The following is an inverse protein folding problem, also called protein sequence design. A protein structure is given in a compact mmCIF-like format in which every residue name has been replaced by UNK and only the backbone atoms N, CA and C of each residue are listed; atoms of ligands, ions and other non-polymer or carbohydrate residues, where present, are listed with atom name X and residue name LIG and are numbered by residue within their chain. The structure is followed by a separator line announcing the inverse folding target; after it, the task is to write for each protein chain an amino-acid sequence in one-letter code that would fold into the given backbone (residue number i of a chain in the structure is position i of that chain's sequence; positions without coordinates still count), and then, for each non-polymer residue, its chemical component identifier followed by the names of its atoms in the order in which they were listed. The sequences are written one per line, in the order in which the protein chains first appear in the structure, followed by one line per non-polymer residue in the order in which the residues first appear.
data_IF_759879919792
#
_entry.id   IF_759879919792
#
_cell.length_a   1.000
_cell.length_b   1.000
_cell.length_c   1.000
_cell.angle_alpha   90.00
_cell.angle_beta   90.00
_cell.angle_gamma   90.00
#
_symmetry.space_group_name_H-M   'P 1'
#
loop_
_entity.id
_entity.type
_entity.pdbx_description
1 polymer ?
#
# COMPACT_ATOMS: atom_id res chain seq x y z
N UNK A 1 -4.37 -32.33 -4.65
CA UNK A 1 -4.24 -31.59 -3.09
C UNK A 1 -4.97 -30.24 -3.95
N UNK A 2 -6.50 -30.00 -2.79
CA UNK A 2 -7.65 -29.32 -3.68
C UNK A 2 -6.48 -27.93 -2.88
N UNK A 3 -6.86 -26.57 -3.81
CA UNK A 3 -6.75 -25.01 -3.51
C UNK A 3 -7.22 -24.99 -2.68
N UNK A 4 -6.87 -24.63 -1.06
CA UNK A 4 -7.94 -24.42 0.05
C UNK A 4 -8.13 -22.97 -0.67
N UNK A 5 -9.44 -22.69 -1.03
CA UNK A 5 -10.14 -21.25 -1.49
C UNK A 5 -9.89 -20.58 -0.14
N UNK A 6 -9.12 -19.74 -0.22
CA UNK A 6 -9.13 -18.52 0.76
C UNK A 6 -10.12 -17.33 0.32
N UNK A 7 -10.86 -16.68 1.27
CA UNK A 7 -11.67 -15.87 1.23
C UNK A 7 -11.20 -13.74 1.61
N UNK A 8 -11.34 -13.06 0.65
CA UNK A 8 -10.76 -12.15 0.79
C UNK A 8 -11.72 -11.13 0.28
N UNK A 9 -12.90 -10.24 1.31
CA UNK A 9 -13.59 -8.95 1.28
C UNK A 9 -12.86 -8.01 1.81
N UNK A 10 -13.47 -7.02 1.54
CA UNK A 10 -13.48 -6.03 2.78
C UNK A 10 -13.97 -5.74 4.20
N UNK A 11 -14.90 -7.06 4.54
CA UNK A 11 -15.28 -7.46 5.54
C UNK A 11 -14.92 -8.49 6.06
N UNK A 12 -14.39 -10.07 5.46
CA UNK A 12 -13.77 -10.82 5.86
C UNK A 12 -12.56 -11.23 5.47
N UNK A 13 -11.45 -11.88 5.98
CA UNK A 13 -10.81 -12.84 5.57
C UNK A 13 -10.36 -13.94 6.33
N UNK A 14 -10.36 -14.83 5.58
CA UNK A 14 -10.80 -16.30 6.00
C UNK A 14 -9.01 -17.18 4.74
N UNK A 15 -8.80 -18.66 5.75
CA UNK A 15 -8.28 -19.45 5.03
C UNK A 15 -6.88 -18.67 4.67
N UNK A 16 -5.89 -19.90 4.41
CA UNK A 16 -4.47 -19.41 3.88
C UNK A 16 -4.31 -18.71 2.87
N UNK A 17 -3.57 -17.86 3.55
CA UNK A 17 -3.81 -16.08 1.76
C UNK A 17 -2.77 -16.61 1.03
N UNK A 18 -2.51 -16.99 0.08
CA UNK A 18 -1.13 -16.77 -1.16
C UNK A 18 -1.86 -15.38 -1.91
N UNK A 19 -0.72 -14.63 -1.46
CA UNK A 19 -0.51 -13.02 -1.83
C UNK A 19 -0.28 -12.61 -3.59
N UNK A 20 0.21 -14.12 -4.05
CA UNK A 20 0.33 -13.93 -5.61
C UNK A 20 -0.79 -14.40 -6.43
N UNK A 21 -1.62 -15.19 -5.89
CA UNK A 21 -2.62 -15.66 -6.48
C UNK A 21 -3.87 -14.12 -6.26
N UNK A 22 -3.84 -13.65 -4.97
CA UNK A 22 -4.43 -12.46 -4.72
C UNK A 22 -4.38 -11.28 -5.66
N UNK A 23 -3.48 -10.82 -6.12
CA UNK A 23 -3.13 -9.93 -7.16
C UNK A 23 -3.19 -10.64 -8.09
N UNK A 24 -3.08 -11.60 -8.73
CA UNK A 24 -4.18 -12.40 -10.06
C UNK A 24 -5.30 -11.81 -9.87
N UNK A 25 -6.14 -12.54 -8.97
CA UNK A 25 -7.43 -12.29 -8.36
C UNK A 25 -8.39 -11.09 -8.68
N UNK A 26 -7.18 -10.22 -8.14
CA UNK A 26 -7.51 -8.71 -8.22
C UNK A 26 -7.19 -7.86 -9.51
N UNK A 27 -6.69 -7.91 -9.92
CA UNK A 27 -5.79 -7.41 -11.03
C UNK A 27 -4.82 -6.48 -10.44
N UNK A 28 -4.36 -6.53 -9.99
CA UNK A 28 -3.05 -5.64 -9.32
C UNK A 28 -1.75 -6.03 -10.04
N UNK A 29 -0.64 -5.28 -9.41
CA UNK A 29 0.74 -5.43 -10.31
C UNK A 29 1.33 -5.98 -9.11
N UNK A 30 2.42 -6.50 -8.93
CA UNK A 30 3.37 -6.72 -7.29
C UNK A 30 4.26 -5.61 -7.37
N UNK A 31 4.62 -4.92 -6.20
CA UNK A 31 5.69 -4.15 -6.09
C UNK A 31 7.22 -4.33 -6.43
N UNK A 32 7.54 -4.59 -7.54
CA UNK A 32 8.97 -4.93 -7.87
C UNK A 32 10.14 -4.26 -7.60
N UNK A 33 11.36 -4.74 -7.59
CA UNK A 33 12.22 -4.08 -7.44
C UNK A 33 13.15 -3.34 -8.18
N UNK A 34 12.43 -3.05 -8.84
CA UNK A 34 12.56 -1.38 -9.64
C UNK A 34 11.80 -0.64 -9.03
N UNK A 35 10.25 -1.04 -8.82
CA UNK A 35 9.90 0.62 -8.19
C UNK A 35 10.38 0.86 -6.75
N UNK A 36 10.91 -0.33 -6.08
CA UNK A 36 11.48 0.24 -4.89
C UNK A 36 12.87 0.64 -5.16
N UNK A 37 13.46 0.63 -6.23
CA UNK A 37 14.87 1.34 -6.43
C UNK A 37 14.54 2.78 -6.86
N UNK A 38 13.23 3.04 -7.87
CA UNK A 38 12.58 4.30 -7.80
C UNK A 38 12.16 4.98 -6.67
N UNK A 39 11.57 4.29 -5.77
CA UNK A 39 11.41 4.93 -4.60
C UNK A 39 12.20 5.27 -3.80
N UNK A 40 13.62 4.40 -3.76
CA UNK A 40 14.78 5.04 -3.03
C UNK A 40 15.43 6.24 -3.88
N UNK A 41 15.35 6.25 -4.91
CA UNK A 41 16.21 7.38 -5.57
C UNK A 41 15.46 8.80 -5.54
N UNK A 42 13.91 8.62 -4.91
CA UNK A 42 13.17 10.15 -4.45
C UNK A 42 13.37 10.43 -3.04
N UNK A 43 13.52 8.75 -2.45
CA UNK A 43 13.24 9.62 -0.89
C UNK A 43 14.31 9.31 0.22
N UNK A 44 15.17 8.92 -0.85
CA UNK A 44 17.38 8.99 -0.16
C UNK A 44 16.93 7.17 0.43
N UNK A 45 15.77 6.22 0.75
CA UNK A 45 16.12 5.44 1.42
C UNK A 45 14.53 4.36 0.79
N UNK A 46 14.67 2.80 1.27
CA UNK A 46 13.73 1.81 1.05
C UNK A 46 13.09 1.40 2.24
N UNK A 47 11.71 2.17 2.46
CA UNK A 47 10.49 1.57 3.98
C UNK A 47 10.75 0.47 4.67
N UNK A 48 10.85 -0.06 5.29
CA UNK A 48 10.82 -1.30 5.95
C UNK A 48 10.29 -2.47 5.56
N UNK A 49 8.94 -1.09 5.68
CA UNK A 49 7.02 -2.26 5.35
C UNK A 49 7.65 -2.40 3.45
N UNK A 50 8.11 -1.93 2.77
CA UNK A 50 8.32 -1.76 1.21
C UNK A 50 9.08 -3.23 1.32
N UNK A 51 10.38 -3.67 1.51
CA UNK A 51 11.28 -4.10 1.79
C UNK A 51 11.15 -5.73 2.07
N UNK A 52 10.44 -5.46 3.41
CA UNK A 52 9.87 -6.79 3.71
C UNK A 52 8.48 -6.86 3.02
N UNK A 53 7.99 -6.61 2.17
CA UNK A 53 6.61 -7.06 1.53
C UNK A 53 5.76 -6.62 2.34
N UNK A 54 5.37 -6.31 3.36
CA UNK A 54 4.10 -5.80 3.94
C UNK A 54 3.30 -4.95 3.08
N UNK A 55 3.91 -3.96 2.30
CA UNK A 55 3.23 -3.68 1.04
C UNK A 55 3.76 -4.12 -0.17
N UNK A 56 3.12 -5.15 -0.83
CA UNK A 56 3.23 -6.10 -1.97
C UNK A 56 2.48 -6.09 -3.04
N UNK A 57 1.58 -4.90 -3.39
CA UNK A 57 1.24 -4.76 -4.41
C UNK A 57 0.41 -3.51 -4.42
N UNK A 58 0.57 -3.05 -5.72
CA UNK A 58 0.02 -1.66 -6.27
C UNK A 58 -1.43 -1.66 -7.22
N UNK A 59 -1.65 -0.59 -7.94
CA UNK A 59 -2.44 -0.17 -9.05
C UNK A 59 -2.02 1.34 -9.22
N UNK A 60 -0.99 1.75 -10.60
CA UNK A 60 -0.37 2.94 -11.04
C UNK A 60 0.47 3.85 -10.29
N UNK A 61 0.88 3.10 -9.43
CA UNK A 61 1.98 3.89 -8.39
C UNK A 61 3.50 4.13 -9.24
N UNK A 62 3.49 3.19 -10.46
CA UNK A 62 4.51 3.30 -10.99
C UNK A 62 4.49 5.32 -11.88
N UNK A 63 3.15 5.76 -12.33
CA UNK A 63 2.69 6.81 -12.78
C UNK A 63 2.47 7.69 -11.63
N UNK A 64 1.97 7.46 -10.51
CA UNK A 64 2.07 8.50 -9.22
C UNK A 64 4.01 9.11 -9.42
N UNK A 65 4.48 7.97 -9.37
CA UNK A 65 6.04 8.17 -9.50
C UNK A 65 6.73 8.84 -10.63
N UNK A 66 6.46 8.69 -11.58
CA UNK A 66 6.54 9.39 -12.65
C UNK A 66 5.76 11.14 -13.02
N UNK A 67 4.37 11.56 -12.35
CA UNK A 67 4.30 12.14 -12.41
C UNK A 67 4.78 13.24 -11.20
N UNK A 68 5.22 12.95 -9.67
CA UNK A 68 5.79 13.44 -8.93
C UNK A 68 7.44 13.96 -9.04
N UNK A 69 7.81 13.13 -10.66
CA UNK A 69 9.13 13.29 -10.66
C UNK A 69 9.05 14.54 -12.02
N UNK A 70 8.10 14.26 -12.76
CA UNK A 70 7.66 15.74 -13.56
C UNK A 70 7.52 17.30 -12.73
N UNK A 71 7.53 16.69 -11.06
CA UNK A 71 7.39 17.74 -10.52
C UNK A 71 5.61 18.24 -10.30
N UNK A 72 4.92 17.58 -10.69
CA UNK A 72 3.64 17.49 -10.54
C UNK A 72 3.16 16.99 -8.76
N UNK A 73 2.40 17.58 -8.07
CA UNK A 73 1.55 17.03 -7.08
C UNK A 73 0.14 16.04 -7.07
N UNK A 74 0.81 15.50 -6.15
CA UNK A 74 -0.18 14.46 -5.95
C UNK A 74 -1.39 14.23 -4.40
N UNK A 75 -2.02 13.75 -3.78
CA UNK A 75 -2.32 13.95 -2.63
C UNK A 75 -2.90 12.41 -1.80
N UNK A 76 -2.45 12.07 -0.78
CA UNK A 76 -2.98 10.95 0.03
C UNK A 76 -3.74 10.45 0.85
N UNK A 77 -4.74 9.30 0.19
CA UNK A 77 -6.07 9.06 0.89
C UNK A 77 -6.22 7.63 1.70
N UNK A 78 -6.02 7.52 2.82
CA UNK A 78 -6.51 6.28 3.95
C UNK A 78 -7.52 6.51 4.78
N UNK A 79 -8.14 5.73 5.03
CA UNK A 79 -8.93 5.61 5.83
C UNK A 79 -9.60 4.80 6.97
N UNK A 80 -10.29 4.59 7.90
CA UNK A 80 -10.54 3.65 8.52
C UNK A 80 -12.16 3.90 9.19
N UNK A 81 -13.01 2.75 9.19
CA UNK A 81 -13.63 2.22 9.26
C UNK A 81 -14.37 1.91 11.23
N UNK A 82 -15.63 2.89 11.53
CA UNK A 82 -15.45 2.71 12.95
C UNK A 82 -16.11 1.62 13.65
N UNK A 83 -15.25 0.71 13.51
CA UNK A 83 -15.55 -0.59 13.59
C UNK A 83 -15.39 -1.37 15.03
N UNK A 84 -15.03 -0.71 16.23
CA UNK A 84 -14.25 -0.79 17.40
C UNK A 84 -13.04 -0.36 17.67
N UNK A 85 -12.53 -1.37 18.23
CA UNK A 85 -10.96 -0.63 19.19
C UNK A 85 -9.85 -0.61 17.91
N UNK A 86 -8.85 0.74 18.04
CA UNK A 86 -7.67 0.36 17.37
C UNK A 86 -6.24 -0.62 17.87
N UNK A 87 -6.31 -1.85 17.14
CA UNK A 87 -5.20 -2.50 17.75
C UNK A 87 -4.09 -2.52 16.52
N UNK A 88 -2.83 -3.20 16.69
CA UNK A 88 -1.55 -2.79 15.73
C UNK A 88 -2.29 -3.15 14.01
N UNK A 89 -2.53 -3.57 14.13
CA UNK A 89 -2.86 -4.30 12.42
C UNK A 89 -3.34 -3.12 12.22
N UNK A 90 -4.37 -2.34 12.11
CA UNK A 90 -4.63 -1.00 11.70
C UNK A 90 -3.94 0.55 11.64
N UNK A 91 -2.53 0.59 12.49
CA UNK A 91 -1.39 1.57 12.13
C UNK A 91 -0.36 1.40 11.09
N UNK A 92 -0.53 0.24 10.87
CA UNK A 92 0.68 -0.63 9.96
C UNK A 92 -0.05 0.63 8.05
N UNK A 93 -1.16 0.80 8.14
CA UNK A 93 -1.03 2.13 6.73
C UNK A 93 -1.08 3.26 6.96
N UNK A 94 -1.51 3.70 8.77
CA UNK A 94 -0.90 5.23 9.09
C UNK A 94 0.16 5.78 8.83
N UNK A 95 1.21 4.69 9.45
CA UNK A 95 2.77 5.19 9.45
C UNK A 95 3.30 4.94 8.40
N UNK A 96 2.87 4.19 7.15
CA UNK A 96 2.92 4.04 6.28
C UNK A 96 2.59 5.36 5.51
N UNK A 97 1.04 5.75 5.37
CA UNK A 97 0.85 7.14 5.01
C UNK A 97 1.73 8.32 5.58
N UNK A 98 2.07 8.20 6.60
CA UNK A 98 2.92 9.40 7.37
C UNK A 98 4.07 9.39 6.83
N UNK A 99 5.05 8.23 5.84
CA UNK A 99 5.84 8.12 5.33
C UNK A 99 6.13 8.70 4.45
N UNK A 100 4.87 8.27 3.64
CA UNK A 100 4.98 8.72 2.26
C UNK A 100 4.82 10.13 2.41
N UNK A 101 3.53 10.75 2.89
CA UNK A 101 3.70 12.19 3.37
C UNK A 101 4.54 12.92 4.07
N UNK A 102 5.92 12.37 4.42
CA UNK A 102 6.83 13.42 5.03
C UNK A 102 8.01 13.30 3.61
N UNK A 103 8.00 12.04 2.91
CA UNK A 103 8.91 12.17 1.71
C UNK A 103 8.36 12.69 0.86
N UNK A 104 7.44 12.40 0.20
CA UNK A 104 6.93 13.22 -0.91
C UNK A 104 6.37 14.49 -0.66
N UNK A 105 6.27 14.89 0.65
CA UNK A 105 5.23 16.73 0.52
C UNK A 105 3.83 16.39 0.49
N UNK A 106 3.51 15.50 0.41
CA UNK A 106 1.88 15.21 -0.08
C UNK A 106 1.29 15.34 0.94
N UNK A 107 -0.09 16.10 0.66
CA UNK A 107 -1.01 16.80 1.31
C UNK A 107 -1.79 15.24 1.66
N UNK A 108 -1.96 15.09 3.06
CA UNK A 108 -2.78 13.89 3.29
C UNK A 108 -4.53 14.90 3.49
N UNK A 109 -5.51 13.61 2.81
CA UNK A 109 -6.75 14.32 3.09
C UNK A 109 -7.52 12.82 3.68
N UNK A 110 -7.53 12.47 5.40
CA UNK A 110 -8.59 12.04 5.87
C UNK A 110 -9.69 12.59 5.90
N UNK A 111 -10.69 11.78 5.54
CA UNK A 111 -12.37 12.59 5.27
C UNK A 111 -12.49 12.81 6.60
N UNK A 112 -13.20 13.95 6.70
CA UNK A 112 -13.87 14.36 7.37
C UNK A 112 -14.95 13.43 7.91
N UNK A 113 -15.04 13.09 9.20
CA UNK A 113 -16.29 12.39 9.74
C UNK A 113 -17.48 13.47 10.24
#
# INVERSE_FOLDING_TARGET
MSSEDFTVTPWSVEGDIDYDKLIQKFGTEKISDELQARVKKITGEVHPMLKLGYFFSHRDFDKILTEYEKGNKFYLYTGRGPSGSIHMGHLLPWIFTKYLQEKFGANPHLPDY
#
